data_IF_143370114199
#
_entry.id   IF_143370114199
#
_cell.length_a   1.000
_cell.length_b   1.000
_cell.length_c   1.000
_cell.angle_alpha   90.00
_cell.angle_beta   90.00
_cell.angle_gamma   90.00
#
_symmetry.space_group_name_H-M   'P 1'
#
loop_
_entity.id
_entity.type
_entity.pdbx_description
1 polymer ?
#
# COMPACT_ATOMS: atom_id res chain seq x y z
N UNK A 1 5.04 16.97 22.51
CA UNK A 1 6.04 16.44 21.94
C UNK A 1 6.07 14.99 21.45
N UNK A 2 5.15 14.39 21.24
CA UNK A 2 5.10 13.04 20.40
C UNK A 2 5.29 13.64 18.52
N UNK A 3 4.72 14.60 18.39
CA UNK A 3 5.25 15.06 17.15
C UNK A 3 6.68 15.33 16.59
N UNK A 4 7.06 16.23 17.94
CA UNK A 4 8.09 16.66 18.01
C UNK A 4 9.18 15.40 17.63
N UNK A 5 9.09 14.48 18.87
CA UNK A 5 10.11 13.40 18.62
C UNK A 5 9.94 12.56 17.61
N UNK A 6 8.68 12.51 16.98
CA UNK A 6 8.57 11.63 15.35
C UNK A 6 9.81 12.85 14.35
N UNK A 7 9.41 13.92 14.43
CA UNK A 7 10.61 14.98 13.36
C UNK A 7 12.03 14.24 13.71
N UNK A 8 12.27 14.26 14.85
CA UNK A 8 13.73 13.76 15.05
C UNK A 8 13.94 12.63 14.64
N UNK A 9 12.98 11.47 15.12
CA UNK A 9 13.54 10.16 14.67
C UNK A 9 13.51 10.19 13.12
N UNK A 10 12.87 10.91 12.27
CA UNK A 10 12.92 10.90 10.72
C UNK A 10 13.92 11.90 10.61
N UNK A 11 14.68 12.79 10.99
CA UNK A 11 15.60 13.17 10.87
C UNK A 11 16.93 12.75 11.09
N UNK A 12 17.01 11.61 12.03
CA UNK A 12 18.37 10.64 12.91
C UNK A 12 18.19 10.02 11.08
N UNK A 13 16.80 9.07 10.68
CA UNK A 13 17.18 8.08 9.96
C UNK A 13 18.07 8.40 8.62
N UNK A 14 17.28 9.53 8.55
CA UNK A 14 18.03 10.61 7.18
C UNK A 14 19.29 10.85 7.23
N UNK A 15 20.26 11.08 9.11
CA UNK A 15 21.29 10.94 8.44
C UNK A 15 22.41 9.70 8.82
N UNK A 16 21.56 8.90 8.86
CA UNK A 16 22.38 7.29 9.14
C UNK A 16 22.18 6.82 7.60
N UNK A 17 21.97 7.51 6.71
CA UNK A 17 21.40 6.80 5.19
C UNK A 17 22.91 7.65 4.73
N UNK A 18 23.41 8.42 4.52
CA UNK A 18 24.71 9.08 4.32
C UNK A 18 25.53 8.31 3.62
N UNK A 19 26.15 7.32 5.33
CA UNK A 19 27.31 5.88 4.68
C UNK A 19 26.74 5.26 3.35
N UNK A 20 25.23 5.15 2.97
CA UNK A 20 25.22 4.64 1.50
C UNK A 20 25.71 5.18 0.43
N UNK A 21 26.08 6.22 0.65
CA UNK A 21 26.29 7.07 -0.86
C UNK A 21 28.13 7.91 -1.09
N UNK A 22 28.42 6.92 0.07
CA UNK A 22 30.11 7.10 0.16
C UNK A 22 30.83 6.12 -0.31
N UNK A 23 30.13 5.03 -0.67
CA UNK A 23 30.92 3.97 -1.36
C UNK A 23 31.45 4.31 -2.61
N UNK A 24 32.60 4.96 -2.64
CA UNK A 24 33.58 4.92 -4.43
C UNK A 24 34.20 3.71 -4.38
N UNK A 25 33.43 3.09 -5.54
CA UNK A 25 34.70 2.32 -5.79
C UNK A 25 33.68 0.51 -5.53
N UNK A 26 33.20 -0.23 -6.12
CA UNK A 26 33.15 -1.11 -6.53
C UNK A 26 31.48 -1.40 -7.45
N UNK A 27 31.94 -1.06 -8.67
CA UNK A 27 30.62 -1.54 -9.32
C UNK A 27 30.22 -3.03 -9.41
N UNK A 28 29.31 -3.16 -8.38
CA UNK A 28 28.72 -5.02 -8.43
C UNK A 28 27.70 -4.76 -8.64
N UNK A 29 27.49 -5.49 -9.84
CA UNK A 29 26.39 -6.37 -10.47
C UNK A 29 26.13 -7.10 -9.44
N UNK A 30 25.32 -7.03 -8.31
CA UNK A 30 24.89 -8.11 -6.74
C UNK A 30 24.14 -7.72 -6.00
N UNK A 31 23.13 -6.48 -6.06
CA UNK A 31 21.45 -6.69 -5.14
C UNK A 31 20.88 -5.94 -5.92
N UNK A 32 20.12 -7.12 -6.31
CA UNK A 32 18.74 -6.46 -7.11
C UNK A 32 18.07 -6.12 -5.61
N UNK A 33 18.23 -4.86 -5.28
CA UNK A 33 17.37 -4.32 -4.40
C UNK A 33 16.06 -3.89 -5.24
N UNK A 34 15.33 -4.34 -6.13
CA UNK A 34 14.18 -4.01 -6.67
C UNK A 34 13.24 -5.35 -6.31
N UNK A 35 13.34 -6.70 -6.21
CA UNK A 35 13.11 -7.60 -5.32
C UNK A 35 12.76 -7.06 -3.92
N UNK A 36 13.51 -7.11 -3.32
CA UNK A 36 12.99 -6.28 -1.79
C UNK A 36 12.06 -5.20 -1.80
N UNK A 37 12.31 -4.43 -2.73
CA UNK A 37 11.53 -2.99 -2.71
C UNK A 37 9.78 -3.46 -3.51
N UNK A 38 10.04 -4.55 -3.99
CA UNK A 38 9.06 -4.93 -4.86
C UNK A 38 8.05 -5.71 -3.65
N UNK A 39 8.56 -6.37 -3.09
CA UNK A 39 8.02 -6.93 -1.77
C UNK A 39 7.58 -6.15 -1.08
N UNK A 40 8.21 -5.04 -0.41
CA UNK A 40 7.62 -4.14 0.64
C UNK A 40 6.30 -3.45 0.53
N UNK A 41 6.51 -2.85 -1.62
CA UNK A 41 5.42 -1.51 -2.17
C UNK A 41 4.42 -2.95 -1.80
N UNK A 42 4.21 -3.97 -2.51
CA UNK A 42 3.05 -4.99 -2.26
C UNK A 42 2.74 -5.06 -1.19
N UNK A 43 3.11 -5.09 0.15
CA UNK A 43 2.62 -5.33 1.79
C UNK A 43 2.19 -4.04 1.77
N UNK A 44 2.51 -2.93 1.35
CA UNK A 44 2.02 -1.56 1.35
C UNK A 44 0.75 -1.56 0.66
N UNK A 45 0.63 -1.33 -0.37
CA UNK A 45 -0.51 -1.53 -1.22
C UNK A 45 -1.58 -2.52 -0.56
N UNK A 46 -1.28 -3.77 -0.55
CA UNK A 46 -1.95 -4.79 -0.30
C UNK A 46 -2.79 -4.58 0.89
N UNK A 47 -1.66 -3.67 2.32
CA UNK A 47 -2.28 -3.83 3.54
C UNK A 47 -3.37 -2.67 3.44
N UNK A 48 -3.42 -1.53 2.59
CA UNK A 48 -4.12 -0.17 2.35
C UNK A 48 -5.34 -0.63 1.58
N UNK A 49 -5.24 -1.36 0.60
CA UNK A 49 -6.29 -1.55 0.24
C UNK A 49 -7.28 -3.05 0.77
N UNK A 50 -6.75 -4.21 1.56
CA UNK A 50 -7.67 -4.49 2.74
C UNK A 50 -8.01 -4.08 3.34
N UNK A 51 -7.90 -3.40 4.04
CA UNK A 51 -8.29 -2.56 4.99
C UNK A 51 -9.23 -1.36 4.70
N UNK A 52 -9.29 -0.56 3.36
CA UNK A 52 -10.53 -0.23 2.63
C UNK A 52 -11.60 -1.21 1.95
N UNK A 53 -11.05 -2.16 1.72
CA UNK A 53 -12.21 -3.29 1.07
C UNK A 53 -13.06 -4.15 2.32
N UNK A 54 -12.18 -4.12 3.56
CA UNK A 54 -12.90 -4.94 4.91
C UNK A 54 -13.88 -4.06 5.39
N UNK A 55 -14.23 -2.54 5.19
CA UNK A 55 -14.42 -1.62 5.60
C UNK A 55 -15.70 -1.38 4.97
N UNK A 56 -15.85 -1.50 3.45
CA UNK A 56 -16.69 -1.25 2.49
C UNK A 56 -17.75 -2.69 2.68
N UNK A 57 -16.95 -3.84 2.24
CA UNK A 57 -17.84 -5.34 2.93
C UNK A 57 -18.89 -4.62 4.10
N UNK A 58 -18.15 -4.52 5.04
CA UNK A 58 -19.15 -4.68 6.14
C UNK A 58 -19.87 -4.07 6.01
N UNK A 59 -19.87 -2.41 6.57
CA UNK A 59 -21.08 -1.51 5.84
C UNK A 59 -22.24 -2.30 4.87
N UNK A 60 -21.90 -2.77 3.63
CA UNK A 60 -22.51 -3.07 2.70
C UNK A 60 -23.26 -4.31 3.31
N UNK A 61 -22.93 -5.37 4.04
CA UNK A 61 -23.27 -6.52 4.92
C UNK A 61 -24.38 -5.56 5.59
N UNK A 62 -24.17 -4.62 6.83
CA UNK A 62 -25.08 -4.33 7.23
C UNK A 62 -26.00 -3.35 6.96
N UNK A 63 -25.21 -2.93 6.06
CA UNK A 63 -26.37 -1.87 4.69
C UNK A 63 -27.40 -2.79 4.38
N UNK A 64 -27.39 -3.69 4.16
CA UNK A 64 -28.39 -5.36 3.21
C UNK A 64 -29.54 -5.60 4.44
N UNK A 65 -28.86 -6.00 5.33
CA UNK A 65 -29.34 -6.45 6.90
C UNK A 65 -30.35 -5.54 7.16
N UNK A 66 -29.69 -4.03 7.21
CA UNK A 66 -31.08 -3.26 7.61
C UNK A 66 -32.20 -3.04 6.38
N UNK A 67 -31.44 -3.37 5.34
CA UNK A 67 -32.66 -3.20 4.42
C UNK A 67 -32.61 -3.76 3.19
N UNK A 68 -32.62 -5.04 3.02
CA UNK A 68 -32.68 -6.18 2.25
C UNK A 68 -33.45 -5.95 0.99
N UNK A 69 -34.44 -4.74 1.00
CA UNK A 69 -34.65 -4.30 -0.89
C UNK A 69 -34.01 -3.98 -1.07
N UNK A 70 -32.83 -3.24 -1.05
CA UNK A 70 -31.71 -2.13 -1.06
C UNK A 70 -30.53 -2.83 -1.92
N UNK A 71 -30.16 -4.44 -1.51
CA UNK A 71 -29.40 -5.22 -2.01
C UNK A 71 -29.13 -4.87 -3.16
N UNK A 72 -29.40 -4.88 -4.42
CA UNK A 72 -28.95 -4.67 -5.95
C UNK A 72 -28.18 -3.22 -5.75
N UNK A 73 -29.00 -2.28 -5.32
CA UNK A 73 -28.22 -1.00 -5.28
C UNK A 73 -26.60 -1.06 -4.40
N UNK A 74 -26.84 -1.92 -3.22
CA UNK A 74 -26.02 -1.35 -2.46
C UNK A 74 -24.82 -2.86 -2.94
N UNK A 75 -25.06 -3.89 -3.50
CA UNK A 75 -24.28 -4.43 -4.32
C UNK A 75 -23.41 -3.50 -5.57
N UNK A 76 -23.98 -2.69 -6.12
CA UNK A 76 -23.68 -2.60 -7.10
C UNK A 76 -22.23 -1.45 -6.59
N UNK A 77 -23.04 -0.92 -5.97
CA UNK A 77 -21.51 0.81 -5.41
C UNK A 77 -20.75 -0.22 -4.40
N UNK A 78 -20.84 -1.13 -3.60
CA UNK A 78 -19.79 -1.96 -2.94
C UNK A 78 -18.68 -2.82 -4.52
N UNK A 79 -19.23 -3.09 -5.80
CA UNK A 79 -18.79 -4.06 -6.74
C UNK A 79 -17.84 -2.57 -7.26
N UNK A 80 -18.14 -1.42 -7.27
CA UNK A 80 -17.71 -0.11 -8.17
C UNK A 80 -16.81 0.66 -7.14
N UNK A 81 -17.14 0.26 -5.93
CA UNK A 81 -15.88 1.05 -4.99
C UNK A 81 -14.61 0.15 -4.71
N UNK A 82 -15.18 -1.31 -4.85
CA UNK A 82 -14.02 -2.38 -4.70
C UNK A 82 -13.11 -2.45 -5.42
N UNK A 83 -13.79 -1.53 -6.87
CA UNK A 83 -12.68 -1.83 -8.19
C UNK A 83 -12.05 -0.37 -8.05
N UNK A 84 -12.67 0.77 -7.80
CA UNK A 84 -11.55 1.42 -7.61
C UNK A 84 -10.28 1.27 -6.29
N UNK A 85 -10.98 0.41 -5.00
CA UNK A 85 -9.92 0.61 -4.44
C UNK A 85 -8.19 -0.19 -4.97
N UNK A 86 -9.30 -1.81 -5.71
CA UNK A 86 -8.34 -2.68 -5.89
C UNK A 86 -7.26 -1.89 -7.61
N UNK A 87 -7.44 -1.32 -7.57
CA UNK A 87 -6.96 -0.35 -8.90
C UNK A 87 -5.44 -0.17 -8.28
N UNK A 88 -5.30 0.59 -7.16
CA UNK A 88 -4.54 0.98 -6.22
C UNK A 88 -3.56 0.16 -5.83
N UNK A 89 -4.05 -1.52 -6.05
CA UNK A 89 -3.22 -2.77 -5.61
C UNK A 89 -2.36 -3.31 -6.94
N UNK A 90 -3.36 -2.71 -8.51
CA UNK A 90 -2.99 -3.42 -9.37
C UNK A 90 -1.68 -2.46 -10.46
N UNK A 91 -1.93 -1.05 -10.01
CA UNK A 91 -1.35 -0.18 -10.19
C UNK A 91 0.49 -0.58 -9.64
N UNK A 92 0.14 -1.06 -8.42
CA UNK A 92 1.61 -1.17 -7.74
C UNK A 92 2.05 -2.57 -8.49
N UNK A 93 1.42 -3.48 -8.44
CA UNK A 93 1.26 -4.75 -9.05
C UNK A 93 1.97 -4.50 -10.97
N UNK A 94 1.34 -3.68 -11.49
CA UNK A 94 2.06 -3.06 -12.86
C UNK A 94 3.71 -2.89 -12.96
N UNK A 95 3.69 -1.64 -11.76
CA UNK A 95 5.15 -1.51 -11.84
C UNK A 95 5.55 -2.24 -11.60
N UNK A 96 5.72 -3.32 -10.82
CA UNK A 96 6.26 -4.10 -10.07
C UNK A 96 6.72 -5.24 -11.20
N UNK A 97 6.01 -5.80 -12.22
CA UNK A 97 5.49 -6.45 -13.07
C UNK A 97 6.49 -5.99 -13.84
N UNK A 98 6.76 -4.90 -14.77
CA UNK A 98 7.57 -4.28 -15.75
C UNK A 98 8.84 -4.08 -14.59
N UNK A 99 9.19 -4.49 -13.67
CA UNK A 99 10.24 -4.41 -13.35
C UNK A 99 10.88 -4.73 -12.51
N UNK A 100 10.44 -6.34 -12.41
CA UNK A 100 11.00 -7.67 -12.36
C UNK A 100 11.26 -8.30 -13.70
#
# INVERSE_FOLDING_TARGET
MRALSGVFAVLAAMFFAVPAFAQAGTAANGSNWVAVAAGLAMAIASAGCGLGQGRAAASATEGIARNPSARAGIQTALIIGLAFIESLAIYTLLIIFVKM
#
